data_IF_647458505833
#
_entry.id   IF_647458505833
#
_cell.length_a   1.000
_cell.length_b   1.000
_cell.length_c   1.000
_cell.angle_alpha   90.00
_cell.angle_beta   90.00
_cell.angle_gamma   90.00
#
_symmetry.space_group_name_H-M   'P 1'
#
loop_
_entity.id
_entity.type
_entity.pdbx_description
1 polymer ?
#
# COMPACT_ATOMS: atom_id res chain seq x y z
N UNK A 1 -3.35 10.97 -22.84
CA UNK A 1 -2.20 10.47 -23.35
C UNK A 1 -1.07 9.41 -22.48
N UNK A 2 -2.30 8.32 -22.18
CA UNK A 2 -2.03 6.93 -21.34
C UNK A 2 -0.92 6.32 -21.41
N UNK A 3 0.48 5.97 -20.97
CA UNK A 3 1.49 5.15 -21.44
C UNK A 3 0.92 3.41 -21.10
N UNK A 4 0.70 2.63 -22.66
CA UNK A 4 0.48 1.06 -22.43
C UNK A 4 1.55 0.23 -21.75
N UNK A 5 1.62 -0.61 -20.96
CA UNK A 5 1.97 -1.65 -20.78
C UNK A 5 1.99 -1.98 -22.14
N UNK A 6 3.99 -2.18 -22.82
CA UNK A 6 3.70 -3.31 -23.87
C UNK A 6 4.65 -4.19 -22.71
N UNK A 7 4.08 -5.51 -23.06
CA UNK A 7 4.05 -6.27 -24.62
C UNK A 7 4.98 -7.17 -24.65
N UNK A 8 4.51 -8.37 -23.89
CA UNK A 8 5.31 -9.72 -24.24
C UNK A 8 4.44 -10.67 -24.53
N UNK A 9 4.60 -11.67 -25.61
CA UNK A 9 3.87 -12.23 -26.56
C UNK A 9 2.58 -13.56 -25.47
N UNK A 10 1.74 -13.70 -25.39
CA UNK A 10 1.11 -14.82 -24.89
C UNK A 10 1.46 -15.76 -26.32
N UNK A 11 1.46 -17.03 -25.78
CA UNK A 11 1.47 -17.88 -26.39
C UNK A 11 -0.08 -18.63 -26.57
N UNK A 12 -0.42 -18.82 -27.91
CA UNK A 12 -2.13 -19.28 -28.43
C UNK A 12 -1.75 -20.76 -27.87
N UNK A 13 -3.17 -21.39 -27.06
CA UNK A 13 -3.06 -23.18 -27.38
C UNK A 13 -4.62 -22.57 -27.49
N UNK A 14 -4.68 -23.94 -27.93
CA UNK A 14 -6.14 -24.00 -28.92
C UNK A 14 -7.17 -24.21 -28.74
N UNK A 15 -8.60 -23.89 -29.57
CA UNK A 15 -10.03 -23.85 -29.75
C UNK A 15 -10.32 -25.30 -29.19
N UNK A 16 -11.78 -24.83 -28.75
CA UNK A 16 -12.58 -25.70 -28.47
C UNK A 16 -13.98 -25.18 -28.95
N UNK A 17 -14.52 -26.21 -29.31
CA UNK A 17 -15.79 -25.96 -30.25
C UNK A 17 -17.12 -25.82 -29.69
N UNK A 18 -18.04 -24.76 -30.08
CA UNK A 18 -19.62 -25.23 -30.54
C UNK A 18 -20.77 -25.10 -29.54
N UNK A 19 -21.68 -24.13 -29.84
CA UNK A 19 -22.32 -24.13 -29.44
C UNK A 19 -23.08 -22.70 -30.18
N UNK A 20 -24.68 -22.49 -30.17
CA UNK A 20 -25.56 -21.75 -31.72
C UNK A 20 -26.04 -20.81 -31.42
N UNK A 21 -25.53 -20.03 -32.18
CA UNK A 21 -26.49 -18.38 -32.32
C UNK A 21 -28.28 -18.63 -32.51
N UNK A 22 -28.57 -18.04 -31.87
CA UNK A 22 -30.13 -17.71 -32.47
C UNK A 22 -30.63 -16.18 -32.30
N UNK A 23 -31.34 -15.16 -32.81
CA UNK A 23 -31.14 -13.70 -32.59
C UNK A 23 -32.49 -13.46 -32.63
N UNK A 24 -33.25 -12.45 -32.21
CA UNK A 24 -34.67 -12.12 -32.83
C UNK A 24 -34.71 -10.56 -32.04
N UNK A 25 -34.51 -9.74 -32.58
CA UNK A 25 -35.78 -8.65 -33.90
C UNK A 25 -35.96 -7.22 -32.67
N UNK A 26 -35.59 -6.40 -32.66
CA UNK A 26 -36.76 -4.63 -32.67
C UNK A 26 -38.19 -4.91 -32.53
N UNK A 27 -38.29 -3.37 -31.68
CA UNK A 27 -39.34 -2.79 -31.88
C UNK A 27 -38.95 -1.67 -31.18
N UNK A 28 -39.36 -0.60 -31.83
CA UNK A 28 -39.10 1.17 -31.45
C UNK A 28 -40.77 1.37 -30.68
N UNK A 29 -41.10 2.12 -29.75
CA UNK A 29 -42.17 2.36 -29.33
C UNK A 29 -41.55 4.10 -28.57
N UNK A 30 -41.72 5.34 -28.78
CA UNK A 30 -41.95 7.12 -28.17
C UNK A 30 -43.06 6.52 -27.13
N UNK A 31 -42.93 6.76 -26.17
CA UNK A 31 -44.04 7.41 -25.53
C UNK A 31 -43.30 8.47 -24.61
N UNK A 32 -43.70 9.79 -24.72
CA UNK A 32 -43.69 11.03 -23.80
C UNK A 32 -43.93 10.83 -22.86
N UNK A 33 -43.16 10.68 -21.21
CA UNK A 33 -44.04 10.74 -20.26
C UNK A 33 -43.44 11.46 -19.02
N UNK A 34 -44.08 13.04 -18.82
CA UNK A 34 -43.76 13.72 -17.86
C UNK A 34 -43.61 13.03 -16.32
N UNK A 35 -42.34 13.63 -15.78
CA UNK A 35 -42.33 13.06 -14.63
C UNK A 35 -41.44 14.12 -13.84
N UNK A 36 -42.37 14.35 -12.79
CA UNK A 36 -41.88 15.58 -11.83
C UNK A 36 -40.16 15.48 -11.42
N UNK A 37 -39.55 16.88 -11.41
CA UNK A 37 -38.29 17.06 -10.62
C UNK A 37 -38.63 17.65 -9.41
N UNK A 38 -38.09 15.81 -8.95
CA UNK A 38 -37.90 15.89 -7.13
C UNK A 38 -36.41 15.96 -7.41
N UNK A 39 -35.92 17.53 -7.29
CA UNK A 39 -34.55 18.32 -6.17
C UNK A 39 -34.28 17.39 -4.96
N UNK A 40 -34.01 16.19 -5.37
CA UNK A 40 -33.28 15.67 -4.29
C UNK A 40 -31.75 16.56 -3.84
N UNK A 41 -31.45 17.45 -2.89
CA UNK A 41 -30.78 18.49 -2.70
C UNK A 41 -29.69 17.12 -2.18
N UNK A 42 -29.05 16.86 -2.63
CA UNK A 42 -27.61 16.31 -2.39
C UNK A 42 -26.69 17.09 -1.43
N UNK A 43 -26.89 17.54 -0.19
CA UNK A 43 -26.10 17.83 0.59
C UNK A 43 -24.62 17.24 -0.01
N UNK A 44 -23.87 17.62 -0.40
CA UNK A 44 -22.40 17.70 -1.15
C UNK A 44 -21.73 18.25 0.44
N UNK A 45 -21.74 17.14 1.37
CA UNK A 45 -20.41 17.45 2.45
C UNK A 45 -19.05 17.75 1.48
N UNK A 46 -19.02 19.23 1.39
CA UNK A 46 -18.04 18.88 0.74
C UNK A 46 -16.93 19.44 1.95
N UNK A 47 -16.12 17.62 2.38
CA UNK A 47 -15.35 17.13 3.06
C UNK A 47 -13.74 18.96 3.07
N UNK A 48 -13.98 19.50 3.93
CA UNK A 48 -12.37 20.48 3.66
C UNK A 48 -11.23 19.87 3.68
N UNK A 49 -10.91 19.32 2.69
CA UNK A 49 -9.48 19.01 2.31
C UNK A 49 -8.30 19.98 3.44
N UNK A 50 -8.42 18.95 4.32
CA UNK A 50 -7.04 19.50 5.24
C UNK A 50 -5.44 20.13 4.02
N UNK A 51 -4.82 20.60 4.34
CA UNK A 51 -3.84 21.21 3.56
C UNK A 51 -2.72 20.39 4.08
N UNK A 52 -2.26 19.11 3.10
CA UNK A 52 -1.09 18.52 3.18
C UNK A 52 0.22 19.50 4.08
N UNK A 53 0.77 18.77 5.24
CA UNK A 53 2.00 19.56 5.61
C UNK A 53 3.30 18.86 5.03
N UNK A 54 4.12 19.39 4.21
CA UNK A 54 5.06 18.46 3.60
C UNK A 54 6.35 18.91 5.10
N UNK A 55 6.37 17.30 5.97
CA UNK A 55 7.38 17.12 6.90
C UNK A 55 8.73 17.50 6.28
N UNK A 56 9.70 18.47 6.11
CA UNK A 56 10.87 18.64 5.67
C UNK A 56 12.19 18.31 5.90
N UNK A 57 12.05 18.05 7.62
CA UNK A 57 13.51 17.81 8.22
C UNK A 57 13.35 16.77 9.33
N UNK A 58 14.36 16.14 10.01
CA UNK A 58 14.12 14.91 10.44
C UNK A 58 13.54 15.76 12.24
N UNK A 59 13.94 16.69 12.41
CA UNK A 59 13.41 17.20 13.76
C UNK A 59 12.08 17.49 13.05
N UNK A 60 11.47 17.84 12.42
CA UNK A 60 10.24 18.40 12.31
C UNK A 60 8.93 16.72 12.09
N UNK A 61 9.94 15.82 11.79
CA UNK A 61 9.14 14.38 11.20
C UNK A 61 9.24 13.63 13.05
N UNK A 62 10.40 13.83 13.58
CA UNK A 62 10.57 13.08 14.71
C UNK A 62 9.09 13.58 15.99
N UNK A 63 9.37 15.36 15.99
CA UNK A 63 8.71 15.86 16.77
C UNK A 63 6.89 15.29 16.54
N UNK A 64 6.82 15.27 15.09
CA UNK A 64 5.31 15.41 14.90
C UNK A 64 4.72 13.48 14.62
N UNK A 65 5.40 12.88 14.66
CA UNK A 65 4.73 11.09 14.00
C UNK A 65 5.12 11.25 15.44
N UNK A 66 6.13 11.36 16.70
CA UNK A 66 6.29 10.56 17.70
C UNK A 66 5.56 10.19 18.85
N UNK A 67 4.45 11.47 18.61
CA UNK A 67 2.77 11.39 18.95
C UNK A 67 1.89 10.42 18.77
N UNK A 68 2.00 9.51 17.44
CA UNK A 68 1.59 8.75 17.04
C UNK A 68 1.88 7.11 17.10
N UNK A 69 0.57 6.16 17.28
CA UNK A 69 1.14 4.77 16.88
C UNK A 69 0.77 4.48 15.33
N UNK A 70 2.07 4.42 14.49
CA UNK A 70 2.34 3.96 12.89
C UNK A 70 1.56 2.91 12.76
N UNK A 71 0.77 3.01 12.09
CA UNK A 71 -0.26 2.03 11.15
C UNK A 71 0.61 1.54 9.86
N UNK A 72 0.82 0.62 9.63
CA UNK A 72 1.04 -0.17 8.09
C UNK A 72 0.49 -1.39 7.88
N UNK A 73 -0.05 -0.99 6.23
CA UNK A 73 -0.83 -2.07 5.92
C UNK A 73 -0.57 -2.50 4.69
N UNK A 74 0.48 -3.69 4.36
CA UNK A 74 1.01 -4.39 3.21
C UNK A 74 0.12 -5.30 2.35
N UNK A 75 0.30 -4.99 1.02
CA UNK A 75 -0.21 -5.75 0.40
C UNK A 75 -0.51 -6.03 -1.16
N UNK A 76 -1.14 -6.47 -2.17
CA UNK A 76 -1.49 -6.55 -3.55
C UNK A 76 -1.70 -5.10 -4.47
N UNK A 77 -1.08 -4.58 -4.83
CA UNK A 77 -1.64 -3.14 -5.90
C UNK A 77 -2.71 -3.96 -6.34
N UNK A 78 -2.35 -4.72 -6.79
CA UNK A 78 -3.33 -5.34 -7.66
C UNK A 78 -4.74 -6.38 -7.19
N UNK A 79 -4.91 -6.38 -5.91
CA UNK A 79 -5.99 -6.84 -5.24
C UNK A 79 -7.45 -6.63 -6.03
N UNK A 80 -8.04 -7.51 -6.18
CA UNK A 80 -8.98 -7.93 -6.91
C UNK A 80 -10.66 -7.96 -6.56
N UNK A 81 -10.23 -8.06 -4.73
CA UNK A 81 -11.24 -8.65 -3.66
C UNK A 81 -11.87 -7.05 -3.74
N UNK A 82 -12.73 -7.48 -2.86
CA UNK A 82 -13.70 -6.50 -2.28
C UNK A 82 -12.94 -5.61 -1.41
N UNK A 83 -12.60 -3.94 -1.18
CA UNK A 83 -11.45 -3.12 -0.46
C UNK A 83 -12.34 -3.19 1.01
N UNK A 84 -13.50 -3.19 0.99
CA UNK A 84 -14.59 -3.09 1.89
C UNK A 84 -14.32 -4.36 3.06
N UNK A 85 -14.60 -5.40 2.06
CA UNK A 85 -14.39 -6.38 2.61
C UNK A 85 -13.43 -7.13 3.75
N UNK A 86 -11.92 -6.57 2.37
CA UNK A 86 -10.61 -6.98 3.47
C UNK A 86 -10.57 -5.72 4.40
N UNK A 87 -10.69 -4.48 3.77
CA UNK A 87 -10.44 -3.54 5.38
C UNK A 87 -11.47 -3.69 6.10
N UNK A 88 -12.77 -4.46 6.24
CA UNK A 88 -13.39 -4.59 7.44
C UNK A 88 -12.70 -5.84 8.51
N UNK A 89 -11.95 -6.85 7.69
CA UNK A 89 -11.58 -7.52 7.95
C UNK A 89 -10.42 -7.19 9.43
N UNK A 90 -9.42 -6.17 8.26
CA UNK A 90 -8.19 -5.83 8.82
C UNK A 90 -8.65 -4.60 10.13
N UNK A 91 -9.51 -4.35 10.06
CA UNK A 91 -9.89 -3.56 10.90
C UNK A 91 -10.41 -4.17 12.31
N UNK A 92 -11.47 -5.32 12.01
CA UNK A 92 -11.23 -6.18 13.29
C UNK A 92 -10.14 -6.91 13.83
N UNK A 93 -9.12 -7.21 13.39
CA UNK A 93 -7.95 -7.67 13.70
C UNK A 93 -7.22 -6.11 14.58
N UNK A 94 -7.48 -4.81 13.98
CA UNK A 94 -6.42 -3.95 14.88
C UNK A 94 -7.16 -3.53 15.91
N UNK A 95 -8.40 -3.96 15.84
CA UNK A 95 -9.47 -3.36 17.01
C UNK A 95 -8.56 -4.36 18.29
N UNK A 96 -8.78 -5.75 18.03
CA UNK A 96 -8.47 -6.49 18.86
C UNK A 96 -7.13 -6.94 19.80
N UNK A 97 -6.46 -6.52 18.49
CA UNK A 97 -4.86 -6.24 18.68
C UNK A 97 -4.33 -5.04 19.56
N UNK A 98 -5.04 -4.13 19.30
CA UNK A 98 -4.84 -2.49 19.96
C UNK A 98 -5.28 -3.22 21.62
N UNK A 99 -6.52 -4.08 21.82
CA UNK A 99 -6.72 -4.32 23.38
C UNK A 99 -5.58 -4.91 23.66
N UNK A 100 -5.13 -5.95 23.35
CA UNK A 100 -4.29 -6.99 23.71
C UNK A 100 -3.03 -6.51 23.93
N UNK A 101 -2.47 -5.63 23.09
CA UNK A 101 -1.24 -4.91 23.60
C UNK A 101 -1.30 -3.32 23.43
N UNK A 102 -2.36 -3.29 24.47
CA UNK A 102 -2.81 -1.91 25.05
C UNK A 102 -2.29 -0.28 24.68
N UNK A 103 -2.78 -0.36 23.02
CA UNK A 103 -1.74 1.01 22.43
C UNK A 103 -2.57 1.90 22.94
N UNK A 104 -1.51 2.73 23.25
CA UNK A 104 -3.12 4.08 23.29
C UNK A 104 -2.65 5.53 23.07
N UNK A 105 -1.68 5.57 22.19
CA UNK A 105 -1.36 6.30 21.32
C UNK A 105 -2.49 6.40 20.19
N UNK A 106 -2.90 7.50 19.36
CA UNK A 106 -3.87 7.52 18.66
C UNK A 106 -2.77 7.25 17.28
N UNK A 107 -3.62 5.95 16.20
CA UNK A 107 -3.00 6.23 14.87
C UNK A 107 -3.45 6.58 14.01
N UNK A 108 -2.12 6.54 13.13
CA UNK A 108 -1.70 7.40 11.98
C UNK A 108 -1.26 6.24 10.84
N UNK A 109 -1.85 6.15 9.60
CA UNK A 109 -2.05 5.38 8.71
C UNK A 109 -0.71 5.53 7.73
N UNK A 110 0.52 4.84 7.95
CA UNK A 110 1.34 5.05 7.31
C UNK A 110 1.26 4.82 5.65
N UNK A 111 1.14 5.06 4.47
CA UNK A 111 1.17 4.83 3.13
C UNK A 111 2.28 5.07 2.39
N UNK A 112 2.43 3.79 1.20
CA UNK A 112 3.78 3.64 0.78
C UNK A 112 3.68 4.07 -0.94
N UNK A 113 2.83 5.18 -1.38
CA UNK A 113 2.70 5.95 -2.74
C UNK A 113 2.18 4.87 -3.74
N UNK A 114 1.21 4.16 -3.13
CA UNK A 114 0.50 3.33 -4.24
C UNK A 114 -0.69 4.11 -4.94
N UNK A 115 -0.75 3.80 -6.12
CA UNK A 115 -1.53 4.80 -6.84
C UNK A 115 -2.78 4.83 -6.57
N UNK A 116 -4.00 6.01 -6.51
CA UNK A 116 -5.20 5.99 -7.07
C UNK A 116 -6.14 4.92 -7.32
N UNK A 117 -6.68 3.83 -7.00
CA UNK A 117 -7.59 2.83 -7.50
C UNK A 117 -8.84 2.92 -6.93
N UNK A 118 -9.91 2.22 -7.43
CA UNK A 118 -10.73 1.84 -6.98
C UNK A 118 -10.66 0.33 -6.42
N UNK A 119 -9.89 -0.50 -6.62
CA UNK A 119 -9.36 -1.89 -5.96
C UNK A 119 -8.07 -1.43 -5.52
N UNK A 120 -7.05 -2.68 -4.93
CA UNK A 120 -5.75 -2.47 -4.18
C UNK A 120 -5.55 -2.28 -3.13
N UNK A 121 -4.42 -2.53 -2.63
CA UNK A 121 -4.05 -1.83 -1.49
C UNK A 121 -4.49 -0.46 -1.25
N UNK A 122 -4.45 0.70 -2.40
CA UNK A 122 -4.58 1.99 -2.07
C UNK A 122 -6.35 2.48 -1.77
N UNK A 123 -7.00 1.37 -2.30
CA UNK A 123 -8.37 1.14 -1.87
C UNK A 123 -9.05 0.55 -0.76
N UNK A 124 -8.12 -0.87 -0.12
CA UNK A 124 -8.19 -0.68 1.24
C UNK A 124 -7.70 -0.11 2.40
N UNK A 125 -6.92 0.96 1.74
CA UNK A 125 -6.16 1.38 3.13
C UNK A 125 -6.98 3.02 3.08
N UNK A 126 -7.21 3.42 2.47
CA UNK A 126 -8.65 4.31 2.48
C UNK A 126 -9.77 3.89 3.11
N UNK A 127 -10.37 2.97 3.13
CA UNK A 127 -11.65 2.60 3.79
C UNK A 127 -11.15 1.88 4.91
N UNK A 128 -9.88 1.25 5.13
CA UNK A 128 -9.52 1.24 6.58
C UNK A 128 -9.41 2.96 7.34
N UNK A 129 -8.84 3.62 6.85
CA UNK A 129 -8.48 5.08 7.27
C UNK A 129 -9.74 5.81 7.58
N UNK A 130 -10.84 5.92 6.65
CA UNK A 130 -11.81 6.46 6.62
C UNK A 130 -12.50 5.73 7.69
N UNK A 131 -12.77 4.55 8.35
CA UNK A 131 -14.08 4.14 9.22
C UNK A 131 -13.21 3.45 10.43
N UNK A 132 -11.83 4.20 10.41
CA UNK A 132 -11.20 4.20 12.08
C UNK A 132 -10.87 5.97 12.35
N UNK A 133 -11.01 6.79 11.89
CA UNK A 133 -11.50 7.89 11.35
C UNK A 133 -9.89 8.55 11.52
N UNK A 134 -9.02 8.03 11.07
CA UNK A 134 -7.51 8.01 11.44
C UNK A 134 -6.56 9.23 10.02
N UNK A 135 -6.21 10.08 10.89
CA UNK A 135 -4.99 10.63 9.77
C UNK A 135 -3.95 9.64 9.01
N UNK A 136 -3.69 9.91 7.60
CA UNK A 136 -2.97 9.76 6.89
C UNK A 136 -1.54 10.23 6.43
N UNK A 137 -0.45 9.62 6.63
CA UNK A 137 0.93 10.00 6.42
C UNK A 137 1.46 9.30 5.12
N UNK A 138 1.86 10.16 3.85
CA UNK A 138 2.16 9.47 2.70
C UNK A 138 3.76 9.52 2.39
N UNK A 139 4.55 8.12 2.36
CA UNK A 139 5.71 8.45 2.00
C UNK A 139 5.78 7.75 0.76
N UNK A 140 6.33 8.71 -0.14
CA UNK A 140 6.87 8.62 -1.42
C UNK A 140 8.14 8.20 -1.99
N UNK A 141 8.44 7.48 -2.73
CA UNK A 141 9.75 7.32 -3.39
C UNK A 141 10.21 8.88 -4.28
N UNK A 142 11.77 9.07 -3.87
CA UNK A 142 11.95 10.46 -4.37
C UNK A 142 11.98 10.39 -6.13
N UNK A 143 12.34 11.02 -6.84
CA UNK A 143 12.65 11.22 -8.38
C UNK A 143 13.40 10.39 -8.81
N UNK A 144 14.56 10.33 -8.54
CA UNK A 144 15.78 9.40 -8.79
C UNK A 144 15.38 8.19 -9.33
N UNK A 145 14.50 7.49 -8.23
CA UNK A 145 14.19 5.85 -8.18
C UNK A 145 13.05 6.03 -8.86
N UNK A 146 11.92 6.86 -8.58
CA UNK A 146 11.02 6.18 -9.99
C UNK A 146 10.36 7.66 -10.14
N UNK A 147 10.42 8.61 -11.04
CA UNK A 147 9.66 9.83 -11.13
C UNK A 147 7.97 10.16 -11.55
N UNK A 148 7.36 8.75 -11.48
CA UNK A 148 5.94 8.93 -11.63
C UNK A 148 5.53 8.22 -10.12
N UNK A 149 5.96 7.66 -9.51
CA UNK A 149 5.63 7.29 -7.97
C UNK A 149 4.88 8.45 -7.49
N UNK A 150 5.29 9.48 -7.27
CA UNK A 150 5.05 10.67 -6.20
C UNK A 150 4.04 11.01 -6.93
N UNK A 151 3.77 10.95 -7.97
CA UNK A 151 2.39 11.73 -8.91
C UNK A 151 1.38 10.98 -8.71
N UNK A 152 1.71 9.69 -8.95
CA UNK A 152 0.38 8.47 -9.24
C UNK A 152 -0.07 8.62 -7.56
N UNK A 153 0.56 8.96 -6.38
CA UNK A 153 0.65 8.61 -5.08
C UNK A 153 -0.64 8.88 -4.47
N UNK A 154 -1.93 7.94 -3.79
CA UNK A 154 -3.06 8.11 -3.41
C UNK A 154 -2.76 9.43 -2.11
N UNK A 155 -3.42 10.55 -2.65
CA UNK A 155 -3.41 11.98 -1.69
C UNK A 155 -4.79 12.19 -0.48
N UNK A 156 -5.09 10.99 -1.10
CA UNK A 156 -6.88 11.39 -0.17
C UNK A 156 -6.35 11.12 1.36
N UNK A 157 -7.11 12.68 1.47
CA UNK A 157 -7.18 12.46 3.34
C UNK A 157 -5.85 12.44 4.09
N UNK A 158 -4.78 12.32 2.97
CA UNK A 158 -3.90 12.64 3.76
C UNK A 158 -3.04 13.78 4.31
N UNK A 159 -2.39 14.34 5.45
CA UNK A 159 -2.08 15.27 6.58
C UNK A 159 -0.70 15.74 6.45
N UNK A 160 0.28 14.31 6.47
CA UNK A 160 1.62 14.54 6.36
C UNK A 160 2.19 13.85 5.29
N UNK A 161 3.47 14.42 4.41
CA UNK A 161 4.04 13.81 3.28
C UNK A 161 5.60 14.20 3.72
N UNK A 162 6.48 12.95 3.60
CA UNK A 162 7.42 12.43 3.53
C UNK A 162 8.07 11.71 2.09
N UNK A 163 9.42 11.92 1.96
CA UNK A 163 10.37 11.27 1.18
C UNK A 163 10.85 10.09 1.59
N UNK A 164 11.10 9.36 0.63
CA UNK A 164 12.02 7.66 1.22
C UNK A 164 13.28 8.19 1.37
N UNK A 165 14.16 8.94 0.70
CA UNK A 165 15.36 9.81 1.22
C UNK A 165 15.49 10.50 2.63
N UNK A 166 14.35 10.62 3.22
CA UNK A 166 14.04 11.64 4.31
C UNK A 166 14.66 10.12 5.30
N UNK A 167 13.95 8.92 5.35
CA UNK A 167 13.68 8.43 6.22
C UNK A 167 15.29 7.06 6.51
N UNK A 168 15.74 7.89 4.94
CA UNK A 168 16.73 6.81 4.80
C UNK A 168 17.70 7.44 5.82
N UNK A 169 18.06 8.98 5.22
CA UNK A 169 18.95 9.37 5.94
C UNK A 169 18.56 9.42 7.66
N UNK A 170 17.85 9.07 8.03
CA UNK A 170 17.33 8.98 9.48
C UNK A 170 17.61 7.71 9.99
N UNK A 171 17.84 6.77 9.21
CA UNK A 171 18.14 5.43 9.71
C UNK A 171 19.81 5.36 9.78
N UNK A 172 20.36 5.92 8.97
CA UNK A 172 21.68 5.83 8.46
C UNK A 172 22.59 7.86 9.69
N UNK A 173 21.68 8.21 10.41
CA UNK A 173 22.40 9.31 11.23
C UNK A 173 22.96 7.81 12.36
N UNK A 174 23.92 8.58 12.78
CA UNK A 174 24.80 8.06 14.39
C UNK A 174 25.07 6.41 14.35
N UNK A 175 25.81 6.16 13.59
CA UNK A 175 26.43 4.89 14.17
C UNK A 175 26.00 3.42 13.68
N UNK A 176 24.31 3.33 13.27
CA UNK A 176 23.71 2.40 13.26
C UNK A 176 24.03 1.40 11.89
N UNK A 177 24.13 2.39 11.05
CA UNK A 177 23.70 2.05 9.67
C UNK A 177 22.69 1.09 8.91
N UNK A 178 21.41 1.35 9.83
CA UNK A 178 20.52 0.69 9.48
C UNK A 178 19.96 0.69 8.02
N UNK A 179 19.62 1.56 7.33
CA UNK A 179 19.08 1.62 6.03
C UNK A 179 20.91 0.60 5.07
N UNK A 180 22.09 0.64 5.65
CA UNK A 180 22.61 -0.03 4.68
C UNK A 180 22.71 -1.63 5.27
N UNK A 181 22.06 -1.75 6.45
CA UNK A 181 21.79 -3.12 6.58
C UNK A 181 20.44 -3.87 5.98
N UNK A 182 19.87 -2.96 6.08
CA UNK A 182 18.56 -3.30 5.52
C UNK A 182 18.93 -3.27 3.70
N UNK A 183 19.27 -2.66 3.42
CA UNK A 183 19.70 -2.89 1.65
C UNK A 183 20.62 -4.47 1.30
N UNK A 184 21.84 -4.64 2.24
CA UNK A 184 22.11 -5.59 1.80
C UNK A 184 21.44 -6.99 2.34
N UNK A 185 20.43 -7.35 3.24
CA UNK A 185 19.48 -8.16 3.79
C UNK A 185 18.44 -8.05 2.22
N UNK A 186 18.35 -6.98 2.30
CA UNK A 186 16.62 -7.30 0.76
C UNK A 186 17.82 -7.51 -0.49
N UNK A 187 19.02 -6.75 -0.73
CA UNK A 187 19.88 -7.66 -1.84
C UNK A 187 20.29 -9.21 -1.77
N UNK A 188 20.59 -9.77 -0.72
CA UNK A 188 20.69 -10.91 -0.15
C UNK A 188 19.35 -11.94 -0.60
N UNK A 189 18.46 -11.64 -0.06
CA UNK A 189 17.04 -11.95 0.21
C UNK A 189 16.49 -12.28 -1.73
N UNK A 190 16.59 -10.90 -2.47
CA UNK A 190 16.16 -10.68 -3.77
C UNK A 190 17.02 -12.40 -4.92
N UNK A 191 18.71 -12.08 -4.43
CA UNK A 191 19.38 -12.94 -4.86
C UNK A 191 18.81 -14.55 -4.56
N UNK A 192 18.44 -14.83 -3.32
CA UNK A 192 17.68 -16.67 -3.03
C UNK A 192 16.32 -16.25 -3.50
N UNK A 193 15.69 -15.32 -3.71
CA UNK A 193 14.30 -15.55 -4.41
C UNK A 193 14.38 -15.32 -6.40
N UNK A 194 15.74 -15.01 -6.57
CA UNK A 194 16.01 -14.90 -7.81
C UNK A 194 16.90 -16.57 -8.07
N UNK A 195 17.57 -17.08 -7.02
CA UNK A 195 17.83 -18.35 -7.90
C UNK A 195 16.26 -19.39 -7.59
N UNK A 196 15.52 -19.28 -6.61
CA UNK A 196 14.62 -20.10 -6.28
C UNK A 196 13.72 -19.94 -7.84
N UNK A 197 13.95 -18.60 -8.67
CA UNK A 197 12.94 -18.35 -10.18
C UNK A 197 13.25 -19.01 -11.24
N UNK A 198 15.10 -18.90 -11.14
CA UNK A 198 15.87 -20.31 -11.97
C UNK A 198 15.62 -20.97 -12.13
N UNK A 199 15.29 -22.07 -10.45
CA UNK A 199 14.74 -23.16 -10.41
C UNK A 199 14.01 -23.68 -11.26
N UNK A 200 12.88 -22.68 -11.64
CA UNK A 200 11.48 -22.99 -11.50
C UNK A 200 11.77 -22.74 -13.03
N UNK A 201 12.66 -22.27 -14.15
CA UNK A 201 12.57 -21.68 -14.93
C UNK A 201 11.75 -20.31 -15.21
N UNK A 202 11.67 -19.20 -14.43
CA UNK A 202 11.41 -18.22 -14.64
C UNK A 202 12.58 -17.09 -14.26
N UNK A 203 12.16 -16.46 -15.07
CA UNK A 203 12.78 -14.62 -15.47
C UNK A 203 13.13 -14.36 -13.57
N UNK A 204 14.58 -13.54 -13.16
CA UNK A 204 14.41 -13.02 -12.14
C UNK A 204 13.30 -11.82 -11.89
N UNK A 205 13.15 -11.57 -10.48
CA UNK A 205 12.38 -10.21 -10.32
C UNK A 205 12.81 -9.41 -10.94
N UNK A 206 11.94 -8.31 -11.26
CA UNK A 206 12.11 -6.93 -11.68
C UNK A 206 12.87 -6.53 -11.30
N UNK A 207 13.90 -5.36 -11.38
CA UNK A 207 14.69 -4.48 -11.18
C UNK A 207 14.08 -3.74 -10.06
N UNK A 208 12.90 -3.10 -10.04
CA UNK A 208 11.94 -2.39 -9.20
C UNK A 208 11.76 -2.92 -7.95
N UNK A 209 11.91 -4.17 -8.21
CA UNK A 209 11.44 -5.14 -6.97
C UNK A 209 12.43 -4.36 -5.64
N UNK A 210 13.62 -4.55 -5.60
CA UNK A 210 14.73 -3.56 -4.47
C UNK A 210 14.16 -2.55 -4.43
N UNK A 211 13.89 -1.75 -4.97
CA UNK A 211 13.89 -0.43 -4.19
C UNK A 211 12.14 -0.42 -3.96
N UNK A 212 11.11 -0.88 -4.10
CA UNK A 212 9.84 -0.85 -3.79
C UNK A 212 9.65 -1.89 -2.11
N UNK A 213 11.00 -3.14 -2.04
CA UNK A 213 11.22 -3.53 -1.02
C UNK A 213 12.00 -2.48 0.15
N UNK A 214 12.79 -1.65 -0.45
CA UNK A 214 13.43 -0.59 0.18
C UNK A 214 12.38 0.20 1.22
N UNK A 215 11.66 1.08 -0.02
CA UNK A 215 10.30 1.75 0.86
C UNK A 215 9.96 0.86 1.80
N UNK A 216 9.27 -0.14 1.41
CA UNK A 216 8.63 -1.12 2.72
C UNK A 216 9.35 -1.02 4.09
N UNK A 217 10.25 -1.85 4.03
CA UNK A 217 11.39 -1.91 5.37
C UNK A 217 12.03 -0.50 6.11
N UNK A 218 12.09 0.19 5.48
CA UNK A 218 13.03 1.51 5.70
C UNK A 218 11.66 2.44 6.37
N UNK A 219 10.68 2.35 5.60
CA UNK A 219 9.21 3.03 6.36
C UNK A 219 9.05 2.64 7.37
N UNK A 220 8.86 0.92 7.60
CA UNK A 220 8.78 0.51 8.64
C UNK A 220 9.48 0.60 9.99
N UNK A 221 10.54 0.78 9.61
CA UNK A 221 11.83 0.54 10.70
C UNK A 221 12.06 1.44 11.25
N UNK A 222 12.02 3.30 10.62
CA UNK A 222 11.91 4.44 10.54
C UNK A 222 10.56 4.93 11.58
N UNK A 223 9.49 4.41 11.03
CA UNK A 223 8.37 4.49 12.11
C UNK A 223 8.30 3.85 13.49
N UNK A 224 9.14 2.72 13.64
CA UNK A 224 8.74 2.30 14.74
C UNK A 224 10.42 2.88 16.00
N UNK A 225 11.46 3.22 14.64
CA UNK A 225 12.32 3.98 15.81
C UNK A 225 12.00 5.31 16.27
N UNK A 226 11.06 5.71 15.56
CA UNK A 226 10.60 7.35 15.65
C UNK A 226 9.74 7.21 17.06
N UNK A 227 8.79 6.14 16.68
CA UNK A 227 7.33 6.17 17.56
C UNK A 227 7.69 5.55 18.82
N UNK A 228 8.42 4.57 18.99
CA UNK A 228 8.88 3.96 19.98
C UNK A 228 8.09 2.34 19.40
N UNK A 229 7.05 2.72 18.98
CA UNK A 229 5.79 1.24 18.28
C UNK A 229 5.27 1.17 17.22
N UNK A 230 5.11 -0.17 16.30
CA UNK A 230 4.62 0.06 15.19
C UNK A 230 3.70 -1.15 15.26
N UNK A 231 2.53 -0.89 13.99
CA UNK A 231 1.97 -2.22 13.88
C UNK A 231 1.96 -2.46 12.34
N UNK A 232 1.97 -3.41 12.03
CA UNK A 232 1.86 -3.55 10.51
C UNK A 232 0.88 -4.86 10.06
N UNK A 233 -0.10 -5.24 9.49
CA UNK A 233 -1.19 -5.62 8.63
C UNK A 233 -0.60 -6.21 7.69
N UNK A 234 -0.93 -7.09 7.29
CA UNK A 234 -0.94 -7.82 5.75
C UNK A 234 -2.08 -7.81 4.98
N UNK A 235 -2.59 -7.88 3.58
CA UNK A 235 -4.21 -7.70 3.44
C UNK A 235 -4.55 -9.21 3.18
N UNK A 236 -3.43 -9.99 3.71
CA UNK A 236 -3.96 -11.54 3.06
C UNK A 236 -2.95 -12.53 4.41
N UNK A 237 -3.34 -13.91 4.57
CA UNK A 237 -2.33 -15.10 5.25
C UNK A 237 -1.37 -15.39 4.52
N UNK A 238 -2.14 -15.37 2.85
CA UNK A 238 -1.08 -15.86 2.04
C UNK A 238 0.00 -14.92 1.27
N UNK A 239 1.03 -14.85 1.80
CA UNK A 239 2.41 -14.19 1.12
C UNK A 239 2.66 -14.61 -0.20
N UNK A 240 2.83 -14.51 -1.82
CA UNK A 240 3.60 -15.18 -2.65
C UNK A 240 4.97 -14.81 -2.35
N UNK A 241 5.45 -15.78 -2.54
CA UNK A 241 7.30 -16.02 -1.80
C UNK A 241 7.94 -14.83 -2.56
N UNK A 242 7.64 -14.71 -3.92
CA UNK A 242 8.54 -13.70 -4.51
C UNK A 242 7.52 -12.40 -5.10
N UNK A 243 6.98 -11.94 -4.15
CA UNK A 243 6.36 -10.79 -4.22
C UNK A 243 6.92 -9.57 -3.20
N UNK A 244 6.79 -8.24 -3.74
CA UNK A 244 7.55 -7.24 -2.80
C UNK A 244 7.10 -7.48 -1.71
N UNK A 245 5.75 -7.82 -0.98
CA UNK A 245 5.40 -7.42 0.30
C UNK A 245 5.93 -8.75 0.92
N UNK A 246 6.72 -9.98 0.30
CA UNK A 246 7.54 -11.16 1.13
C UNK A 246 8.75 -10.67 1.47
N UNK A 247 9.10 -9.28 1.84
CA UNK A 247 10.21 -9.02 2.22
C UNK A 247 10.38 -8.12 3.33
N UNK A 248 9.01 -8.29 3.66
CA UNK A 248 8.62 -7.72 5.30
C UNK A 248 9.50 -8.86 6.24
N UNK A 249 10.12 -10.08 5.88
CA UNK A 249 10.49 -10.79 6.72
C UNK A 249 11.78 -10.02 6.74
N UNK A 250 12.71 -9.59 6.26
CA UNK A 250 13.75 -8.97 6.36
C UNK A 250 14.25 -8.04 8.13
N UNK A 251 12.67 -7.12 8.04
CA UNK A 251 13.18 -6.41 9.42
C UNK A 251 13.01 -7.13 10.35
N UNK A 252 11.94 -8.50 10.47
CA UNK A 252 12.02 -9.46 11.55
C UNK A 252 13.24 -10.30 11.58
N UNK A 253 13.96 -10.73 10.59
CA UNK A 253 14.95 -11.55 10.37
C UNK A 253 16.13 -10.33 11.34
N UNK A 254 16.23 -9.10 11.16
CA UNK A 254 16.93 -8.38 11.59
C UNK A 254 16.80 -7.93 12.77
N UNK A 255 15.64 -8.84 13.63
CA UNK A 255 14.71 -7.75 14.94
C UNK A 255 14.89 -6.27 15.02
N UNK A 256 14.51 -5.46 13.89
CA UNK A 256 14.81 -4.74 13.64
C UNK A 256 12.67 -4.24 13.77
N UNK A 257 11.75 -5.39 13.49
CA UNK A 257 10.67 -5.60 13.56
C UNK A 257 10.18 -6.51 14.35
N UNK A 258 9.13 -6.62 15.72
CA UNK A 258 8.86 -7.86 16.33
C UNK A 258 7.63 -8.37 15.70
N UNK A 259 7.80 -9.83 15.98
CA UNK A 259 6.25 -10.62 15.81
C UNK A 259 4.76 -9.89 16.54
N UNK A 260 5.42 -9.18 17.38
CA UNK A 260 3.93 -8.81 18.08
C UNK A 260 3.81 -7.34 17.83
N UNK A 261 4.76 -6.80 16.44
CA UNK A 261 4.21 -5.85 16.01
C UNK A 261 2.68 -6.03 14.50
N UNK A 262 3.08 -7.42 14.46
CA UNK A 262 2.29 -7.93 13.10
C UNK A 262 1.00 -7.98 13.66
N UNK A 263 0.00 -7.87 12.66
CA UNK A 263 -1.35 -8.24 13.38
C UNK A 263 -1.22 -9.44 12.26
N UNK A 264 -2.09 -10.55 12.59
CA UNK A 264 -2.54 -11.72 11.75
C UNK A 264 -3.83 -10.65 10.58
N UNK A 265 -4.17 -11.57 9.48
CA UNK A 265 -5.10 -11.46 8.60
C UNK A 265 -6.24 -12.13 8.73
#
# INVERSE_FOLDING_TARGET
MYLRYAGAGVPELPEAAGGPQAACATRSRTVAGHWMEHKQTTKCNRAMMQPITILRNALSIQSTLKAYHPLLIEGHSRDDRDPRAVGDQIIYNLRESRKERNITKPFILITQGDPLTERGISAITRHVSAELEIKRCLVTLDEEYDSTHSDLADRVDVVYELKFSQLLSMLNEKTDQIGSTLEEAIERKLALKNAKRAELGKDPMAAWAKTYAMLQEVTKVTMKKICGEVTVAHTTDSIHPCSVTSFYEVGMELNLIDKEDMVAF
#
